data_IF_175472130214
#
_entry.id   IF_175472130214
#
_cell.length_a   1.000
_cell.length_b   1.000
_cell.length_c   1.000
_cell.angle_alpha   90.00
_cell.angle_beta   90.00
_cell.angle_gamma   90.00
#
_symmetry.space_group_name_H-M   'P 1'
#
loop_
_entity.id
_entity.type
_entity.pdbx_description
1 polymer ?
#
# COMPACT_ATOMS: atom_id res chain seq x y z
N UNK A 1 -1.04 1.79 9.89
CA UNK A 1 -1.12 1.47 8.38
C UNK A 1 -1.01 2.45 7.86
N UNK A 2 -0.59 3.08 6.54
CA UNK A 2 -0.79 4.22 5.74
C UNK A 2 -0.52 3.63 4.13
N UNK A 3 -1.47 4.22 3.32
CA UNK A 3 -1.48 4.40 2.42
C UNK A 3 -0.86 5.53 1.41
N UNK A 4 0.45 4.97 0.20
CA UNK A 4 0.66 6.36 -0.18
C UNK A 4 1.04 6.00 -1.56
N UNK A 5 0.35 7.76 -2.04
CA UNK A 5 0.43 7.44 -3.45
C UNK A 5 1.66 7.31 -4.95
N UNK A 6 1.37 7.36 -5.51
CA UNK A 6 3.13 6.68 -6.50
C UNK A 6 3.78 8.52 -6.08
N UNK A 7 5.10 8.29 -5.82
CA UNK A 7 5.96 9.20 -6.21
C UNK A 7 5.69 10.25 -4.83
N UNK A 8 4.84 9.31 -3.74
CA UNK A 8 4.64 10.30 -2.28
C UNK A 8 6.42 11.07 -1.54
N UNK A 9 6.88 11.81 -1.21
CA UNK A 9 7.51 12.40 -1.01
C UNK A 9 8.44 11.44 0.30
N UNK A 10 8.11 11.33 1.35
CA UNK A 10 8.36 9.95 1.91
C UNK A 10 8.92 8.97 1.16
N UNK A 11 8.91 8.33 -0.13
CA UNK A 11 9.63 7.71 -0.99
C UNK A 11 10.80 8.26 -1.65
N UNK A 12 10.25 9.60 -2.22
CA UNK A 12 11.47 10.36 -2.65
C UNK A 12 12.68 11.44 -2.05
N UNK A 13 11.80 11.13 -0.78
CA UNK A 13 12.98 12.65 -0.17
C UNK A 13 13.90 12.43 1.09
N UNK A 14 14.24 11.33 1.39
CA UNK A 14 15.41 10.46 2.10
C UNK A 14 16.69 9.84 1.72
N UNK A 15 17.58 10.57 1.84
CA UNK A 15 18.77 10.21 1.23
C UNK A 15 19.45 8.62 1.65
N UNK A 16 18.58 7.84 2.46
CA UNK A 16 18.84 6.43 3.30
C UNK A 16 18.06 5.98 2.81
N UNK A 17 17.56 5.18 1.73
CA UNK A 17 15.89 4.32 1.25
C UNK A 17 15.74 2.65 2.02
N UNK A 18 16.92 2.40 2.92
CA UNK A 18 16.70 1.65 3.10
C UNK A 18 16.00 1.48 4.90
N UNK A 19 15.24 2.33 5.12
CA UNK A 19 14.98 2.59 6.33
C UNK A 19 13.52 2.17 6.48
N UNK A 20 12.82 2.12 4.78
CA UNK A 20 11.39 2.22 4.25
C UNK A 20 11.26 1.06 3.27
N UNK A 21 12.03 0.77 2.78
CA UNK A 21 12.10 0.25 1.45
C UNK A 21 13.05 -0.66 1.56
N UNK A 22 12.98 -2.50 2.16
CA UNK A 22 14.42 -3.11 2.21
C UNK A 22 14.69 -3.16 0.57
N UNK A 23 15.83 -3.67 0.91
CA UNK A 23 16.94 -3.58 -0.40
C UNK A 23 16.02 -4.84 -1.57
N UNK A 24 15.28 -5.68 -1.86
CA UNK A 24 14.55 -6.99 -2.32
C UNK A 24 13.44 -5.51 -3.08
N UNK A 25 12.98 -4.77 -2.79
CA UNK A 25 11.99 -3.58 -3.01
C UNK A 25 12.75 -2.11 -3.42
N UNK A 26 13.62 -1.81 -3.58
CA UNK A 26 14.54 -1.08 -3.83
C UNK A 26 14.10 -0.29 -5.50
N UNK A 27 13.19 -1.13 -6.55
CA UNK A 27 13.09 -0.46 -7.60
C UNK A 27 11.97 0.12 -7.87
N UNK A 28 10.68 -0.40 -6.75
CA UNK A 28 9.50 0.27 -6.72
C UNK A 28 8.94 1.83 -6.55
N UNK A 29 10.44 2.56 -6.03
CA UNK A 29 10.18 4.27 -5.93
C UNK A 29 10.50 5.11 -7.35
N UNK A 30 10.92 3.77 -8.47
CA UNK A 30 11.53 4.58 -10.05
C UNK A 30 10.08 3.90 -10.64
N UNK A 31 9.26 3.32 -10.19
CA UNK A 31 8.03 2.49 -11.39
C UNK A 31 7.17 3.12 -11.13
N UNK A 32 6.91 4.26 -10.22
CA UNK A 32 5.56 5.11 -9.82
C UNK A 32 4.42 4.23 -9.20
N UNK A 33 5.03 3.23 -8.50
CA UNK A 33 4.32 2.15 -7.59
C UNK A 33 4.06 2.80 -6.49
N UNK A 34 2.70 2.44 -6.14
CA UNK A 34 1.82 3.03 -4.77
C UNK A 34 2.08 1.92 -3.48
N UNK A 35 2.35 2.72 -2.76
CA UNK A 35 2.31 1.26 -1.25
C UNK A 35 1.56 1.51 -0.39
N UNK A 36 1.87 0.04 -0.12
CA UNK A 36 1.11 0.44 1.81
C UNK A 36 2.04 0.41 2.97
N UNK A 37 2.24 0.73 4.19
CA UNK A 37 3.25 0.79 5.01
C UNK A 37 2.90 -0.16 6.45
N UNK A 38 3.23 -0.52 6.80
CA UNK A 38 2.29 -1.37 8.14
C UNK A 38 3.92 -1.02 9.05
N UNK A 39 3.61 -0.35 10.34
CA UNK A 39 4.73 -0.05 10.84
C UNK A 39 5.75 0.58 10.55
N UNK A 40 5.20 1.18 9.77
CA UNK A 40 6.49 2.26 8.93
C UNK A 40 7.06 1.78 7.94
N UNK A 41 6.79 0.48 7.41
CA UNK A 41 7.52 -0.43 6.63
C UNK A 41 7.09 -0.79 5.22
N UNK A 42 7.25 -1.10 4.17
CA UNK A 42 6.52 -1.51 3.32
C UNK A 42 6.46 -2.69 3.24
N UNK A 43 5.11 -3.07 3.36
CA UNK A 43 4.35 -4.49 3.47
C UNK A 43 3.35 -4.89 1.83
N UNK A 44 2.74 -3.48 1.05
CA UNK A 44 2.31 -4.37 0.12
C UNK A 44 2.21 -3.13 -0.92
N UNK A 45 1.99 -3.41 -1.84
CA UNK A 45 1.10 -2.48 -3.32
C UNK A 45 -0.15 -2.58 -2.92
N UNK A 46 -0.53 -1.51 -3.95
CA UNK A 46 -1.92 -1.08 -4.15
C UNK A 46 -2.70 -0.56 -5.65
N UNK A 47 -3.20 -0.52 -6.31
CA UNK A 47 -3.98 -0.15 -7.18
C UNK A 47 -5.48 0.37 -6.78
N UNK A 48 -6.30 1.17 -7.75
CA UNK A 48 -7.32 1.03 -7.58
C UNK A 48 -8.05 0.92 -9.11
N UNK A 49 -9.30 0.50 -9.39
CA UNK A 49 -9.92 -0.10 -10.27
C UNK A 49 -11.64 -0.68 -10.31
N UNK A 50 -12.28 0.30 -11.03
CA UNK A 50 -13.82 0.14 -10.76
C UNK A 50 -13.73 0.24 -9.05
N UNK A 51 -13.54 1.62 -8.83
CA UNK A 51 -14.33 1.59 -7.40
C UNK A 51 -13.09 0.96 -7.02
N UNK A 52 -12.49 0.12 -6.61
CA UNK A 52 -11.63 -0.92 -5.78
C UNK A 52 -10.30 -0.99 -5.46
N UNK A 53 -10.22 -0.63 -4.81
CA UNK A 53 -9.05 -0.96 -4.10
C UNK A 53 -8.40 -1.89 -3.81
N UNK A 54 -7.34 -1.98 -4.43
CA UNK A 54 -6.71 -3.25 -4.75
C UNK A 54 -4.95 -3.80 -3.67
N UNK A 55 -5.32 -4.44 -2.96
CA UNK A 55 -3.99 -4.26 -2.05
C UNK A 55 -3.39 -6.06 -2.16
N UNK A 56 -1.91 -6.00 -2.79
CA UNK A 56 -1.29 -7.05 -3.39
C UNK A 56 0.24 -6.93 -1.80
N UNK A 57 0.10 -7.99 -1.10
CA UNK A 57 1.05 -8.23 0.10
C UNK A 57 2.41 -8.46 -0.83
N UNK A 58 3.41 -7.95 -0.32
CA UNK A 58 4.83 -8.12 -0.63
C UNK A 58 5.40 -9.53 0.04
N UNK A 59 4.88 -9.65 1.42
CA UNK A 59 5.46 -10.63 2.62
C UNK A 59 3.96 -11.26 2.98
N UNK A 60 4.12 -12.27 3.88
CA UNK A 60 2.65 -12.44 4.85
C UNK A 60 2.59 -11.48 5.61
N UNK A 61 1.42 -11.21 5.44
CA UNK A 61 0.82 -9.84 6.72
C UNK A 61 -0.07 -10.94 7.98
N UNK A 62 0.22 -10.72 9.26
CA UNK A 62 -0.39 -10.75 10.19
C UNK A 62 -1.72 -10.79 9.96
N UNK A 63 -2.58 -11.38 10.57
CA UNK A 63 -4.33 -11.11 10.58
C UNK A 63 -4.35 -9.87 10.77
N UNK A 64 -3.89 -9.75 12.61
CA UNK A 64 -4.07 -8.19 12.23
C UNK A 64 -3.51 -6.22 11.57
N UNK A 65 -2.37 -7.35 10.79
CA UNK A 65 -2.13 -6.58 9.51
C UNK A 65 -3.27 -6.10 8.49
N UNK A 66 -3.44 -7.61 8.05
CA UNK A 66 -4.71 -7.48 7.13
C UNK A 66 -5.64 -7.29 7.87
N UNK A 67 -6.04 -6.97 8.66
CA UNK A 67 -7.65 -6.25 8.94
C UNK A 67 -7.48 -4.74 9.32
N UNK A 68 -5.93 -4.30 9.12
CA UNK A 68 -5.99 -2.58 10.07
C UNK A 68 -5.55 -2.50 8.42
N UNK A 69 -5.07 -3.16 7.15
CA UNK A 69 -5.40 -3.32 5.61
C UNK A 69 -6.50 -2.91 5.32
N UNK A 70 -7.11 -3.50 5.46
CA UNK A 70 -8.81 -3.76 4.82
C UNK A 70 -9.01 -2.51 5.23
N UNK A 71 -9.19 -2.50 6.44
CA UNK A 71 -9.98 -1.12 7.53
C UNK A 71 -9.55 0.24 6.00
N UNK A 72 -8.26 0.48 6.95
CA UNK A 72 -7.56 1.76 5.98
C UNK A 72 -8.40 1.70 4.09
N UNK A 73 -7.85 0.68 3.86
CA UNK A 73 -8.34 0.31 1.84
C UNK A 73 -9.93 1.02 2.10
N UNK A 74 -11.14 0.53 2.82
CA UNK A 74 -12.01 0.50 2.49
C UNK A 74 -12.48 2.53 2.63
N UNK A 75 -11.76 3.27 3.59
CA UNK A 75 -11.44 4.74 3.84
C UNK A 75 -11.30 5.07 2.39
N UNK A 76 -9.79 4.80 2.19
CA UNK A 76 -9.32 5.41 1.04
C UNK A 76 -10.30 5.08 -0.63
N UNK A 77 -10.98 3.85 -0.22
CA UNK A 77 -12.09 3.73 -1.39
C UNK A 77 -13.01 4.32 -1.28
N UNK A 78 -13.78 4.69 0.19
CA UNK A 78 -14.65 5.56 -0.04
C UNK A 78 -14.36 7.05 -0.58
N UNK A 79 -13.28 7.45 0.26
CA UNK A 79 -12.61 8.74 -0.20
C UNK A 79 -12.60 8.76 -1.95
N UNK A 80 -11.97 8.32 -2.73
CA UNK A 80 -11.65 8.05 -4.07
C UNK A 80 -12.87 8.08 -4.73
N UNK A 81 -14.41 7.07 -4.05
CA UNK A 81 -15.37 7.37 -5.10
C UNK A 81 -16.49 8.53 -4.48
N UNK A 82 -15.90 9.06 -3.41
CA UNK A 82 -16.46 10.40 -2.99
C UNK A 82 -17.97 10.11 -2.47
N UNK A 83 -17.67 8.54 -1.69
CA UNK A 83 -18.52 7.98 -0.47
C UNK A 83 -19.13 7.10 -1.10
N UNK A 84 -19.37 7.03 -2.41
CA UNK A 84 -20.35 5.75 -3.39
C UNK A 84 -19.86 4.45 -2.91
N UNK A 85 -18.58 3.96 -2.70
CA UNK A 85 -18.09 2.57 -2.60
C UNK A 85 -17.07 2.57 -1.44
N UNK A 86 -16.94 1.54 -0.87
CA UNK A 86 -16.21 1.31 0.09
C UNK A 86 -15.05 -0.32 -0.01
N UNK A 87 -15.23 -0.76 -1.41
CA UNK A 87 -14.72 -1.83 -1.64
C UNK A 87 -13.05 -1.95 -1.85
N UNK A 88 -12.60 -2.95 -1.18
CA UNK A 88 -11.28 -3.31 -0.64
C UNK A 88 -11.38 -5.11 -1.08
N UNK A 89 -10.17 -5.39 -1.75
CA UNK A 89 -9.70 -6.55 -1.82
C UNK A 89 -8.01 -6.65 -1.68
N UNK A 90 -8.36 -7.63 -0.11
CA UNK A 90 -6.72 -8.19 -0.01
C UNK A 90 -5.89 -9.03 -0.74
N UNK A 91 -4.89 -9.26 -1.43
CA UNK A 91 -4.30 -10.82 -2.39
C UNK A 91 -3.72 -11.65 -1.23
N UNK A 92 -3.54 -12.73 -2.13
CA UNK A 92 -2.21 -13.13 -1.03
C UNK A 92 -0.59 -12.54 -1.56
N UNK A 93 0.19 -12.43 -0.80
CA UNK A 93 1.43 -12.13 -1.16
C UNK A 93 1.91 -12.94 -2.65
N UNK A 94 2.63 -12.00 -3.55
CA UNK A 94 3.45 -12.60 -4.93
C UNK A 94 4.70 -12.98 -4.14
N UNK A 95 4.94 -14.04 -4.38
CA UNK A 95 6.54 -14.92 -4.25
C UNK A 95 7.69 -13.90 -5.03
#
# INVERSE_FOLDING_TARGET
VRFLPAFDNAILGYHDRGRIIDDAHRGLSVAGIRVVLVDGRVAATWTVKDDTVTVTPLRDLTRADRDAVAEQGRALASFLSDGDGERVQVTAPQG
#
